data_IF_622202093244
#
_entry.id   IF_622202093244
#
_cell.length_a   1.000
_cell.length_b   1.000
_cell.length_c   1.000
_cell.angle_alpha   90.00
_cell.angle_beta   90.00
_cell.angle_gamma   90.00
#
_symmetry.space_group_name_H-M   'P 1'
#
loop_
_entity.id
_entity.type
_entity.pdbx_description
1 polymer ?
#
# COMPACT_ATOMS: atom_id res chain seq x y z
N UNK A 1 -10.87 7.53 -31.58
CA UNK A 1 -10.52 8.30 -30.13
C UNK A 1 -8.73 7.49 -29.91
N UNK A 2 -8.22 6.35 -30.60
CA UNK A 2 -7.14 5.75 -30.02
C UNK A 2 -5.86 5.57 -30.66
N UNK A 3 -4.83 5.79 -31.02
CA UNK A 3 -4.19 6.01 -29.18
C UNK A 3 -4.36 7.45 -28.85
N UNK A 4 -4.34 7.68 -27.46
CA UNK A 4 -4.52 8.76 -27.30
C UNK A 4 -3.29 9.21 -26.61
N UNK A 5 -2.75 10.50 -26.24
CA UNK A 5 -1.23 10.96 -25.77
C UNK A 5 -1.69 11.53 -24.49
N UNK A 6 -1.26 11.23 -23.26
CA UNK A 6 -1.84 11.56 -22.00
C UNK A 6 -0.43 12.75 -21.51
N UNK A 7 -1.27 13.74 -21.10
CA UNK A 7 -0.10 14.89 -20.37
C UNK A 7 0.14 14.93 -18.88
N UNK A 8 0.65 14.17 -18.24
CA UNK A 8 0.77 14.24 -17.25
C UNK A 8 0.91 15.60 -16.09
N UNK A 9 1.15 16.52 -16.45
CA UNK A 9 1.59 17.67 -15.84
C UNK A 9 0.51 18.72 -16.49
N UNK A 10 -0.18 19.00 -17.48
CA UNK A 10 -1.43 19.96 -17.96
C UNK A 10 -0.37 20.68 -18.88
N UNK A 11 1.12 20.91 -19.41
CA UNK A 11 1.92 21.84 -19.78
C UNK A 11 1.94 21.25 -21.15
N UNK A 12 1.09 20.96 -21.97
CA UNK A 12 1.13 20.42 -23.10
C UNK A 12 2.43 19.58 -23.96
N UNK A 13 3.10 19.18 -22.80
CA UNK A 13 4.24 18.28 -22.98
C UNK A 13 3.72 16.77 -22.87
N UNK A 14 4.33 16.11 -23.52
CA UNK A 14 4.23 14.78 -23.48
C UNK A 14 5.46 14.44 -22.73
N UNK A 15 4.88 14.40 -21.31
CA UNK A 15 6.00 14.07 -20.12
C UNK A 15 5.25 13.59 -18.96
N UNK A 16 5.98 12.79 -18.14
CA UNK A 16 5.57 11.95 -16.99
C UNK A 16 4.44 10.43 -17.57
N UNK A 17 4.85 9.61 -17.11
CA UNK A 17 4.03 8.11 -17.67
C UNK A 17 2.90 8.00 -16.60
N UNK A 18 2.26 7.07 -17.21
CA UNK A 18 1.78 6.38 -16.33
C UNK A 18 1.42 5.09 -15.94
N UNK A 19 2.30 5.76 -14.59
CA UNK A 19 2.89 4.11 -14.02
C UNK A 19 1.86 3.63 -12.94
N UNK A 20 0.60 4.52 -12.63
CA UNK A 20 -0.69 3.92 -11.80
C UNK A 20 -1.10 3.05 -13.32
N UNK A 21 -1.67 2.01 -12.91
CA UNK A 21 -2.60 1.04 -13.90
C UNK A 21 -3.70 1.63 -14.33
N UNK A 22 -4.20 1.49 -15.50
CA UNK A 22 -5.47 2.02 -15.37
C UNK A 22 -6.48 1.30 -14.94
N UNK A 23 -7.97 1.18 -14.65
CA UNK A 23 -9.31 0.89 -14.16
C UNK A 23 -9.96 0.87 -15.64
N UNK A 24 -11.42 -0.12 -15.48
CA UNK A 24 -12.46 -0.24 -15.63
C UNK A 24 -13.09 0.17 -15.13
N UNK A 25 -14.49 1.14 -15.02
CA UNK A 25 -15.59 1.64 -14.05
C UNK A 25 -16.35 2.35 -14.99
N UNK A 26 -17.84 1.82 -14.58
CA UNK A 26 -18.83 2.60 -14.42
C UNK A 26 -18.97 3.98 -13.82
N UNK A 27 -17.86 5.02 -14.34
CA UNK A 27 -18.21 6.21 -13.39
C UNK A 27 -19.35 7.09 -13.80
N UNK A 28 -19.83 7.16 -15.26
CA UNK A 28 -21.14 8.52 -15.48
C UNK A 28 -22.18 7.63 -14.92
N UNK A 29 -22.50 5.83 -14.34
CA UNK A 29 -23.63 5.06 -14.18
C UNK A 29 -24.61 5.17 -15.25
N UNK A 30 -23.61 5.53 -16.45
CA UNK A 30 -24.47 4.53 -17.85
C UNK A 30 -24.37 3.18 -17.90
N UNK A 31 -23.73 2.49 -16.94
CA UNK A 31 -23.32 0.70 -17.34
C UNK A 31 -22.65 1.06 -18.48
N UNK A 32 -21.70 1.26 -18.62
CA UNK A 32 -20.54 0.99 -19.94
C UNK A 32 -19.76 1.90 -19.37
N UNK A 33 -18.60 0.86 -19.31
CA UNK A 33 -17.36 0.93 -18.74
C UNK A 33 -16.29 2.08 -18.98
N UNK A 34 -16.09 3.17 -18.08
CA UNK A 34 -14.97 4.24 -18.47
C UNK A 34 -13.60 3.67 -18.20
N UNK A 35 -12.36 4.18 -18.70
CA UNK A 35 -11.51 3.67 -18.35
C UNK A 35 -11.16 5.29 -17.27
N UNK A 36 -10.20 4.90 -16.19
CA UNK A 36 -9.85 5.66 -15.19
C UNK A 36 -8.09 5.36 -15.62
N UNK A 37 -7.15 6.61 -15.80
CA UNK A 37 -6.25 6.38 -15.74
C UNK A 37 -5.10 7.80 -15.06
N UNK A 38 -4.21 7.45 -13.95
CA UNK A 38 -4.04 8.10 -13.00
C UNK A 38 -2.50 8.47 -13.58
N UNK A 39 -1.87 9.42 -13.44
CA UNK A 39 -0.33 10.18 -14.45
C UNK A 39 0.63 10.06 -12.76
N UNK A 40 1.97 9.36 -13.16
CA UNK A 40 3.04 9.61 -12.17
C UNK A 40 3.28 10.96 -11.33
N UNK A 41 2.40 11.77 -12.56
CA UNK A 41 2.27 13.64 -11.77
C UNK A 41 0.92 14.34 -11.20
N UNK A 42 0.31 13.02 -10.54
CA UNK A 42 -1.09 13.37 -9.84
C UNK A 42 -2.20 14.22 -11.04
N UNK A 43 -2.13 13.61 -11.94
CA UNK A 43 -3.40 13.91 -12.73
C UNK A 43 -3.94 12.84 -13.14
N UNK A 44 -5.32 13.18 -13.25
CA UNK A 44 -6.02 11.67 -13.25
C UNK A 44 -6.97 11.99 -14.18
N UNK A 45 -7.25 11.08 -15.46
CA UNK A 45 -7.91 10.77 -16.64
C UNK A 45 -9.26 9.92 -16.61
N UNK A 46 -10.24 10.20 -17.30
CA UNK A 46 -11.72 9.67 -17.31
C UNK A 46 -11.90 9.76 -18.76
N UNK A 47 -11.63 8.40 -19.22
CA UNK A 47 -12.61 8.63 -21.26
C UNK A 47 -13.24 7.15 -20.82
N UNK A 48 -13.74 7.83 -21.98
CA UNK A 48 -14.90 6.32 -22.87
C UNK A 48 -14.27 5.65 -23.70
N UNK A 49 -15.06 4.65 -23.77
CA UNK A 49 -14.61 3.55 -24.92
C UNK A 49 -14.12 4.03 -26.42
N UNK A 50 -15.27 5.13 -27.08
CA UNK A 50 -14.75 6.02 -28.04
C UNK A 50 -13.43 7.07 -28.05
N UNK A 51 -12.89 7.13 -26.94
CA UNK A 51 -11.43 8.42 -26.41
C UNK A 51 -12.14 9.62 -26.04
N UNK A 52 -13.53 9.72 -26.15
CA UNK A 52 -14.01 10.88 -25.32
C UNK A 52 -13.57 11.14 -24.25
N UNK A 53 -13.14 12.34 -23.60
CA UNK A 53 -13.15 12.25 -22.23
C UNK A 53 -14.32 12.75 -21.64
N UNK A 54 -14.43 12.27 -20.30
CA UNK A 54 -15.71 12.90 -19.13
C UNK A 54 -15.88 13.64 -18.85
N UNK A 55 -16.86 14.62 -18.82
CA UNK A 55 -16.98 15.53 -18.16
C UNK A 55 -16.14 15.77 -17.04
N UNK A 56 -15.69 17.18 -16.55
CA UNK A 56 -14.75 17.24 -15.12
C UNK A 56 -13.45 16.90 -15.12
N UNK A 57 -13.16 15.83 -15.90
CA UNK A 57 -11.88 15.06 -16.32
C UNK A 57 -11.02 16.01 -17.04
N UNK A 58 -9.17 16.23 -16.86
CA UNK A 58 -8.60 15.59 -16.17
C UNK A 58 -9.02 16.48 -14.85
N UNK A 59 -8.64 15.88 -13.48
CA UNK A 59 -8.49 15.95 -12.43
C UNK A 59 -7.28 16.37 -11.95
N UNK A 60 -6.68 17.66 -11.28
CA UNK A 60 -5.17 17.47 -10.60
C UNK A 60 -4.99 17.48 -8.93
N UNK A 61 -4.21 16.73 -8.59
CA UNK A 61 -4.11 17.00 -7.45
C UNK A 61 -3.02 18.13 -6.48
N UNK A 62 -2.58 18.54 -5.45
CA UNK A 62 -1.79 19.52 -5.11
C UNK A 62 -0.29 19.69 -5.37
N UNK A 63 0.27 20.55 -6.36
CA UNK A 63 1.59 20.85 -5.78
C UNK A 63 2.46 20.11 -5.37
N UNK A 64 3.24 19.70 -5.68
CA UNK A 64 4.19 19.03 -4.43
C UNK A 64 5.10 20.58 -3.60
N UNK A 65 4.86 20.02 -2.19
CA UNK A 65 5.36 21.02 -1.59
C UNK A 65 6.86 21.29 -1.45
N UNK A 66 7.59 20.69 -2.11
CA UNK A 66 9.05 21.02 -2.35
C UNK A 66 9.43 22.65 -3.13
N UNK A 67 8.30 22.47 -3.68
CA UNK A 67 8.33 23.31 -5.16
C UNK A 67 8.06 24.43 -4.78
N UNK A 68 7.21 24.63 -3.90
CA UNK A 68 6.27 26.18 -3.55
C UNK A 68 7.46 26.61 -3.27
N UNK A 69 8.73 26.48 -2.65
CA UNK A 69 9.69 27.41 -2.54
C UNK A 69 10.47 27.97 -4.01
N UNK A 70 10.44 27.73 -4.80
CA UNK A 70 10.87 27.92 -6.30
C UNK A 70 10.22 28.03 -7.23
N UNK A 71 8.90 28.54 -6.95
CA UNK A 71 8.28 28.94 -7.98
C UNK A 71 9.03 29.91 -8.83
N UNK A 72 9.57 31.30 -8.32
CA UNK A 72 10.58 32.09 -9.15
C UNK A 72 11.35 31.44 -10.12
N UNK A 73 11.76 30.23 -9.90
CA UNK A 73 12.91 29.57 -10.79
C UNK A 73 12.55 29.98 -12.18
N UNK A 74 13.09 30.56 -13.36
CA UNK A 74 12.49 30.26 -14.85
C UNK A 74 12.19 29.84 -15.33
N UNK A 75 12.25 28.00 -14.71
CA UNK A 75 11.74 27.36 -15.44
C UNK A 75 10.22 27.40 -15.12
N UNK A 76 9.65 28.10 -14.10
CA UNK A 76 8.40 28.12 -13.52
C UNK A 76 7.23 29.34 -14.16
N UNK A 77 8.52 30.37 -13.65
CA UNK A 77 8.27 31.65 -14.06
C UNK A 77 7.93 32.05 -15.33
N UNK A 78 8.35 31.31 -16.23
CA UNK A 78 8.35 31.49 -17.57
C UNK A 78 7.00 30.34 -18.24
N UNK A 79 5.98 30.20 -17.14
CA UNK A 79 5.43 28.93 -17.61
C UNK A 79 5.48 27.85 -18.62
N UNK A 80 6.84 27.63 -18.81
CA UNK A 80 7.36 26.80 -19.94
C UNK A 80 6.96 25.13 -19.49
N UNK A 81 7.03 25.02 -18.31
CA UNK A 81 6.44 23.85 -17.13
C UNK A 81 5.63 24.08 -16.05
N UNK A 82 4.61 23.06 -16.18
CA UNK A 82 3.92 23.17 -14.63
C UNK A 82 4.54 22.56 -13.40
N UNK A 83 4.33 23.51 -12.89
CA UNK A 83 4.90 23.20 -11.21
C UNK A 83 4.57 21.76 -10.95
N UNK A 84 5.34 20.65 -10.71
CA UNK A 84 4.71 18.79 -10.83
C UNK A 84 3.56 18.61 -9.54
N UNK A 85 3.42 17.87 -9.25
CA UNK A 85 2.14 17.13 -8.07
C UNK A 85 3.31 16.23 -7.66
N UNK A 86 3.38 16.21 -6.45
CA UNK A 86 3.67 14.67 -6.01
C UNK A 86 3.58 13.79 -6.76
N UNK A 87 4.33 12.45 -6.59
CA UNK A 87 4.39 11.60 -7.53
C UNK A 87 3.39 10.09 -6.80
N UNK A 88 2.60 9.35 -7.91
CA UNK A 88 2.13 8.13 -7.40
C UNK A 88 2.79 6.88 -8.77
N UNK A 89 2.97 5.88 -7.65
CA UNK A 89 2.82 4.82 -8.51
C UNK A 89 1.79 3.44 -8.17
N UNK A 90 0.71 4.35 -6.63
CA UNK A 90 0.29 3.56 -6.99
C UNK A 90 -1.29 3.34 -7.42
N UNK A 91 -2.19 2.54 -7.48
CA UNK A 91 -3.17 2.23 -8.33
C UNK A 91 -4.18 2.83 -7.47
N UNK A 92 -5.37 3.38 -7.83
CA UNK A 92 -6.59 4.39 -7.29
C UNK A 92 -7.44 3.04 -6.78
N UNK A 93 -8.18 3.18 -5.70
CA UNK A 93 -9.35 2.93 -5.65
C UNK A 93 -10.24 3.50 -6.18
N UNK A 94 -11.34 2.73 -5.98
CA UNK A 94 -12.42 2.84 -7.30
C UNK A 94 -13.73 2.16 -6.65
N UNK A 95 -14.56 3.10 -5.95
CA UNK A 95 -15.93 2.48 -5.26
C UNK A 95 -16.57 3.85 -4.99
N UNK A 96 -18.34 3.06 -4.52
CA UNK A 96 -18.90 4.12 -3.83
C UNK A 96 -18.96 4.43 -2.56
N UNK A 97 -18.03 5.57 -2.24
CA UNK A 97 -17.98 5.91 -0.66
C UNK A 97 -19.56 6.44 -0.11
N UNK A 98 -20.34 7.13 -0.69
CA UNK A 98 -21.49 7.85 -0.22
C UNK A 98 -22.54 7.39 -0.26
N UNK A 99 -22.42 6.64 -1.02
CA UNK A 99 -24.10 4.92 -1.75
C UNK A 99 -24.83 6.29 -2.32
N UNK A 100 -24.26 7.55 -3.24
CA UNK A 100 -25.17 7.56 -4.01
C UNK A 100 -25.58 7.21 -5.82
N UNK A 101 -24.22 6.46 -5.62
CA UNK A 101 -24.81 5.31 -7.03
C UNK A 101 -23.80 5.33 -7.86
N UNK A 102 -22.86 6.58 -7.89
CA UNK A 102 -22.12 7.03 -8.18
C UNK A 102 -20.53 6.42 -7.95
N UNK A 103 -19.35 6.13 -8.59
CA UNK A 103 -18.21 5.72 -7.64
C UNK A 103 -17.42 7.11 -7.72
N UNK A 104 -16.62 7.39 -6.51
CA UNK A 104 -15.27 7.94 -6.19
C UNK A 104 -14.33 7.23 -6.55
N UNK A 105 -13.38 8.18 -6.87
CA UNK A 105 -11.89 8.05 -7.11
C UNK A 105 -11.10 8.21 -6.00
N UNK A 106 -10.25 7.25 -5.37
CA UNK A 106 -9.18 7.10 -4.54
C UNK A 106 -7.64 7.47 -4.72
N UNK A 107 -7.16 8.49 -4.45
CA UNK A 107 -5.85 8.79 -4.83
C UNK A 107 -4.81 8.73 -3.91
N UNK A 108 -3.75 8.33 -3.51
CA UNK A 108 -2.70 8.35 -2.90
C UNK A 108 -1.01 8.72 -3.22
N UNK A 109 -0.53 9.32 -2.38
CA UNK A 109 0.71 9.98 -3.22
C UNK A 109 2.36 9.92 -2.12
N UNK A 110 3.55 9.85 -2.86
CA UNK A 110 4.94 9.97 -2.06
C UNK A 110 4.80 11.47 -0.85
N UNK A 111 3.85 11.83 -1.32
CA UNK A 111 4.16 12.72 0.12
C UNK A 111 3.14 13.25 1.62
N UNK A 112 1.95 11.78 1.33
CA UNK A 112 1.62 11.55 2.28
C UNK A 112 -0.04 11.68 2.18
N UNK A 113 -0.33 12.30 1.12
CA UNK A 113 -1.86 12.87 0.87
C UNK A 113 -2.44 12.22 -0.01
N UNK A 114 -4.23 11.67 0.73
CA UNK A 114 -5.14 10.85 -0.04
C UNK A 114 -5.90 12.02 -0.39
N UNK A 115 -6.52 11.65 -1.45
CA UNK A 115 -7.31 12.54 -2.16
C UNK A 115 -8.63 11.57 -2.62
N UNK A 116 -9.91 12.19 -2.60
CA UNK A 116 -11.33 11.83 -3.12
C UNK A 116 -11.79 12.60 -4.46
N UNK A 117 -11.94 12.24 -5.34
CA UNK A 117 -12.40 12.34 -6.60
C UNK A 117 -13.51 11.83 -6.87
N UNK A 118 -14.55 13.00 -6.86
CA UNK A 118 -15.91 12.56 -7.43
C UNK A 118 -16.71 11.84 -9.02
N UNK A 119 -17.24 11.41 -8.93
CA UNK A 119 -17.33 11.13 -10.45
C UNK A 119 -17.75 12.40 -11.62
N UNK A 120 -17.69 13.01 -11.41
CA UNK A 120 -18.12 14.61 -12.06
C UNK A 120 -17.09 15.58 -12.19
N UNK A 121 -15.57 14.86 -11.53
CA UNK A 121 -14.43 15.70 -11.12
C UNK A 121 -14.08 16.68 -9.85
N UNK A 122 -15.21 16.76 -8.95
CA UNK A 122 -14.63 17.60 -7.60
C UNK A 122 -14.41 16.45 -6.54
N UNK A 123 -13.90 17.83 -5.86
CA UNK A 123 -12.83 16.89 -4.64
C UNK A 123 -14.22 16.67 -3.70
N UNK A 124 -14.16 15.47 -3.07
CA UNK A 124 -14.55 14.83 -2.13
C UNK A 124 -14.38 15.85 -0.95
N UNK A 125 -15.31 16.76 0.25
CA UNK A 125 -15.48 16.96 1.17
C UNK A 125 -14.30 17.08 2.25
N UNK A 126 -13.78 17.14 2.88
CA UNK A 126 -12.58 16.90 3.84
C UNK A 126 -11.27 16.44 3.01
N UNK A 127 -11.44 16.17 1.31
CA UNK A 127 -10.15 15.83 1.00
C UNK A 127 -9.31 17.00 0.36
N UNK A 128 -7.43 17.00 0.52
CA UNK A 128 -6.81 15.78 0.94
C UNK A 128 -6.82 15.63 2.69
N UNK A 129 -6.52 14.30 2.69
CA UNK A 129 -6.33 14.01 3.96
C UNK A 129 -4.75 14.12 4.25
N UNK A 130 -4.22 13.75 4.63
CA UNK A 130 -2.86 13.52 5.08
C UNK A 130 -2.08 12.74 6.22
N UNK A 131 -1.27 11.69 6.10
CA UNK A 131 -0.44 10.74 7.38
C UNK A 131 0.14 11.94 7.98
N UNK A 132 -0.07 11.23 9.38
CA UNK A 132 0.89 12.36 10.64
C UNK A 132 2.42 12.63 9.88
N UNK A 133 3.16 13.64 9.87
CA UNK A 133 4.30 13.71 9.34
C UNK A 133 5.53 13.74 10.75
N UNK A 134 4.66 13.86 11.89
CA UNK A 134 5.43 13.71 12.90
C UNK A 134 6.11 12.24 13.20
N UNK A 135 4.97 11.32 12.87
CA UNK A 135 5.72 9.51 12.36
C UNK A 135 7.36 9.53 11.60
N UNK A 136 7.23 10.11 10.93
CA UNK A 136 8.51 10.39 10.08
C UNK A 136 9.78 11.69 10.20
N UNK A 137 9.36 12.22 10.94
CA UNK A 137 10.50 13.43 11.38
C UNK A 137 11.96 12.87 11.47
N UNK A 138 12.75 13.96 10.49
CA UNK A 138 14.06 13.75 10.84
C UNK A 138 14.66 13.18 12.16
N UNK A 139 14.45 13.90 12.98
CA UNK A 139 14.99 13.02 14.16
C UNK A 139 14.54 11.34 14.45
N UNK A 140 13.57 10.82 14.00
CA UNK A 140 13.01 9.58 14.29
C UNK A 140 13.94 8.83 13.07
N UNK A 141 14.46 9.07 12.21
CA UNK A 141 15.11 8.58 11.09
C UNK A 141 17.17 8.02 11.19
N UNK A 142 16.70 7.51 11.44
CA UNK A 142 18.32 6.04 11.84
C UNK A 142 19.19 5.49 11.10
N UNK A 143 20.00 4.68 11.14
CA UNK A 143 20.63 4.05 10.07
C UNK A 143 20.19 2.76 10.65
N UNK A 144 19.11 2.41 11.55
CA UNK A 144 17.84 0.89 12.15
C UNK A 144 16.94 1.42 12.05
N UNK A 145 16.19 3.01 11.47
CA UNK A 145 15.11 3.55 11.34
C UNK A 145 14.63 4.17 10.19
N UNK A 146 14.47 3.47 9.09
CA UNK A 146 14.21 3.47 7.76
C UNK A 146 13.08 3.95 7.08
N UNK A 147 12.81 5.21 8.23
CA UNK A 147 11.33 6.11 7.88
C UNK A 147 11.60 7.17 6.67
N UNK A 148 10.34 7.12 5.83
CA UNK A 148 9.73 8.18 4.60
C UNK A 148 8.50 8.82 5.26
N UNK A 149 8.57 9.92 4.49
CA UNK A 149 6.91 10.66 4.20
C UNK A 149 6.54 9.96 2.91
N UNK A 150 5.69 9.63 3.10
CA UNK A 150 4.55 9.68 1.39
C UNK A 150 3.80 7.79 1.64
N UNK A 151 2.72 7.87 0.52
CA UNK A 151 2.31 6.57 0.68
C UNK A 151 2.94 5.96 -0.75
N UNK A 152 3.17 4.93 -0.94
CA UNK A 152 3.42 3.96 -1.96
C UNK A 152 2.66 2.73 -2.46
N UNK A 153 2.05 2.60 -1.13
CA UNK A 153 0.70 1.25 -1.98
C UNK A 153 -0.32 2.10 -2.15
N UNK A 154 -1.34 1.08 -2.59
CA UNK A 154 -2.70 1.24 -2.91
C UNK A 154 -3.48 1.51 -2.59
N UNK A 155 -4.31 2.48 -2.09
CA UNK A 155 -5.62 2.44 -1.13
C UNK A 155 -6.54 1.70 -0.85
N UNK A 156 -6.89 0.90 -0.14
CA UNK A 156 -7.86 -0.49 0.11
C UNK A 156 -9.12 0.62 0.27
N UNK A 157 -10.84 -0.18 0.39
CA UNK A 157 -11.81 0.55 0.58
C UNK A 157 -12.21 -0.65 1.01
N UNK A 158 -13.17 -0.53 2.20
CA UNK A 158 -13.54 -1.52 3.29
C UNK A 158 -14.69 -1.38 4.02
N UNK A 159 -15.77 -1.48 4.58
CA UNK A 159 -16.31 -1.08 5.70
C UNK A 159 -15.83 -1.32 6.84
N UNK A 160 -14.94 -0.47 7.90
CA UNK A 160 -14.07 -1.46 8.79
C UNK A 160 -14.86 -0.94 9.81
N UNK A 161 -15.48 0.33 10.27
CA UNK A 161 -15.77 0.44 11.27
C UNK A 161 -17.61 -0.09 11.31
N UNK A 162 -18.15 -0.63 10.84
CA UNK A 162 -19.03 -0.80 10.50
C UNK A 162 -20.57 -0.42 10.36
N UNK A 163 -20.25 0.92 10.06
CA UNK A 163 -21.60 2.02 9.71
C UNK A 163 -22.07 1.56 8.73
N UNK A 164 -21.78 0.85 7.68
CA UNK A 164 -22.31 0.76 6.35
C UNK A 164 -21.60 1.35 5.29
N UNK A 165 -20.70 2.53 5.55
CA UNK A 165 -20.27 3.07 4.39
C UNK A 165 -18.52 2.36 3.65
N UNK A 166 -18.36 2.57 3.13
CA UNK A 166 -16.65 2.60 2.75
C UNK A 166 -15.56 3.38 3.52
N UNK A 167 -14.72 2.84 4.21
CA UNK A 167 -13.31 3.50 4.39
C UNK A 167 -12.33 3.29 3.67
N UNK A 168 -11.24 4.53 4.12
CA UNK A 168 -10.20 4.20 2.83
C UNK A 168 -9.12 3.83 3.68
N UNK A 169 -7.94 2.67 3.52
CA UNK A 169 -6.95 2.14 4.65
C UNK A 169 -5.84 2.34 3.60
N UNK A 170 -4.61 2.91 3.93
CA UNK A 170 -3.70 3.04 3.54
C UNK A 170 -2.44 2.39 4.33
N UNK A 171 -1.07 2.03 3.64
CA UNK A 171 -0.13 1.75 4.39
C UNK A 171 1.03 2.45 4.49
N UNK A 172 1.92 3.36 5.35
CA UNK A 172 2.29 4.33 4.53
C UNK A 172 3.67 3.92 5.10
N UNK A 173 4.72 5.10 4.56
CA UNK A 173 6.59 5.12 4.66
C UNK A 173 6.58 5.03 6.14
N UNK A 174 6.02 5.10 7.19
CA UNK A 174 6.36 5.57 8.22
C UNK A 174 6.11 4.77 9.76
N UNK A 175 5.51 3.56 9.01
CA UNK A 175 5.71 2.23 9.61
C UNK A 175 4.14 2.22 9.87
N UNK A 176 3.05 3.23 9.52
CA UNK A 176 1.65 3.45 10.13
C UNK A 176 0.64 2.60 8.86
N UNK A 177 -0.65 2.27 9.42
CA UNK A 177 -1.46 1.79 8.65
C UNK A 177 -2.58 2.77 9.30
N UNK A 178 -3.21 3.69 8.14
CA UNK A 178 -4.15 4.69 8.74
C UNK A 178 -5.46 3.94 7.67
N UNK A 179 -6.59 4.69 8.66
CA UNK A 179 -7.85 4.43 8.05
C UNK A 179 -8.90 5.86 8.47
N UNK A 180 -9.59 5.89 7.23
CA UNK A 180 -10.63 7.28 7.20
C UNK A 180 -11.59 6.86 6.82
N UNK A 181 -12.54 7.86 7.60
CA UNK A 181 -14.36 7.74 6.95
C UNK A 181 -14.26 8.33 5.40
N UNK A 182 -15.22 7.97 5.05
CA UNK A 182 -15.87 8.64 3.33
C UNK A 182 -15.63 10.71 3.39
N UNK A 183 -15.64 10.77 5.03
CA UNK A 183 -15.69 12.65 5.26
C UNK A 183 -13.94 12.82 5.55
N UNK A 184 -13.03 11.97 5.07
CA UNK A 184 -11.58 12.72 6.03
C UNK A 184 -11.22 12.37 7.44
N UNK A 185 -12.47 11.80 8.30
CA UNK A 185 -12.14 11.83 9.27
C UNK A 185 -11.34 10.52 9.68
N UNK A 186 -10.25 10.41 10.53
CA UNK A 186 -9.52 9.30 10.94
C UNK A 186 -10.29 8.39 11.58
N UNK A 187 -10.54 7.19 11.58
CA UNK A 187 -11.27 6.03 12.33
C UNK A 187 -10.77 6.12 14.28
N UNK A 188 -11.56 6.32 14.91
CA UNK A 188 -10.99 5.96 16.41
C UNK A 188 -10.16 4.63 16.30
N UNK A 189 -8.96 4.48 17.07
CA UNK A 189 -8.11 3.53 16.95
C UNK A 189 -7.13 3.73 16.39
N UNK A 190 -7.15 4.40 14.89
CA UNK A 190 -6.37 4.17 13.99
C UNK A 190 -5.71 6.11 14.03
N UNK A 191 -4.49 5.93 13.60
CA UNK A 191 -3.75 4.74 12.55
C UNK A 191 -2.63 4.27 13.94
N UNK A 192 -2.90 2.51 13.41
CA UNK A 192 -2.19 1.41 13.94
C UNK A 192 -0.54 1.58 13.31
N UNK A 193 0.48 1.39 14.20
CA UNK A 193 2.27 0.93 13.97
C UNK A 193 2.08 -0.42 13.82
N UNK A 194 2.70 -0.79 12.80
CA UNK A 194 3.18 -2.05 12.41
C UNK A 194 4.19 -2.42 12.68
N UNK A 195 4.60 -2.87 13.55
CA UNK A 195 5.42 -2.97 14.80
C UNK A 195 5.73 -4.15 15.35
N UNK A 196 6.21 -5.46 15.73
CA UNK A 196 6.19 -6.62 16.48
C UNK A 196 6.42 -5.92 18.20
N UNK A 197 5.86 -5.88 18.63
CA UNK A 197 5.57 -4.85 20.01
C UNK A 197 6.47 -6.78 21.42
N UNK A 198 6.55 -7.82 20.27
CA UNK A 198 7.45 -8.47 21.37
C UNK A 198 8.62 -9.23 20.37
N UNK A 199 9.36 -8.11 19.80
CA UNK A 199 10.47 -9.00 18.75
C UNK A 199 11.11 -10.32 19.47
N UNK A 200 11.33 -10.28 20.39
CA UNK A 200 12.50 -11.35 21.49
C UNK A 200 13.29 -10.62 21.98
N UNK A 201 14.16 -11.45 22.39
CA UNK A 201 15.78 -10.80 23.21
C UNK A 201 16.64 -10.50 22.47
N UNK A 202 17.00 -9.06 22.40
CA UNK A 202 18.50 -8.59 21.53
C UNK A 202 18.20 -8.74 19.84
N UNK A 203 16.80 -8.63 19.67
CA UNK A 203 16.38 -8.00 18.42
C UNK A 203 15.84 -6.57 18.58
N UNK A 204 16.87 -5.89 17.63
CA UNK A 204 16.34 -4.46 17.66
C UNK A 204 15.68 -4.25 16.10
N UNK A 205 13.98 -3.62 16.00
CA UNK A 205 13.49 -3.94 14.39
C UNK A 205 14.62 -2.73 13.89
N UNK A 206 15.24 -3.33 12.67
CA UNK A 206 15.53 -2.64 11.25
C UNK A 206 13.88 -1.60 11.24
N UNK A 207 13.31 -0.52 11.85
CA UNK A 207 12.46 -0.62 11.37
C UNK A 207 12.40 -0.02 9.51
N UNK A 208 11.61 -0.31 9.02
CA UNK A 208 11.60 0.19 7.02
C UNK A 208 10.31 0.93 6.62
N UNK A 209 10.42 1.02 5.37
CA UNK A 209 9.05 1.64 5.07
C UNK A 209 8.52 1.05 4.69
N UNK A 210 6.75 1.15 4.97
CA UNK A 210 5.65 -0.18 4.69
C UNK A 210 5.52 0.70 2.81
N UNK A 211 5.60 -0.33 2.00
CA UNK A 211 5.48 0.23 0.46
C UNK A 211 4.12 -0.79 -0.11
N UNK A 212 3.64 -1.10 0.87
CA UNK A 212 2.95 -2.38 0.85
C UNK A 212 1.73 -2.14 0.21
N UNK A 213 0.32 -2.78 -0.30
CA UNK A 213 -0.81 -2.41 -0.36
C UNK A 213 -1.68 -3.69 0.56
N UNK A 214 -2.35 -3.16 1.68
CA UNK A 214 -3.21 -3.76 2.30
C UNK A 214 -4.16 -4.73 1.93
N UNK A 215 -4.66 -6.14 2.31
CA UNK A 215 -5.71 -6.17 2.08
C UNK A 215 -6.82 -6.22 3.63
N UNK A 216 -7.97 -6.58 2.93
CA UNK A 216 -8.69 -6.62 4.19
C UNK A 216 -9.78 -7.70 3.69
N UNK A 217 -10.30 -8.36 5.04
CA UNK A 217 -11.30 -9.59 5.22
C UNK A 217 -11.55 -10.18 6.55
N UNK A 218 -12.27 -10.48 6.63
CA UNK A 218 -13.18 -11.09 7.93
C UNK A 218 -12.27 -12.50 8.37
N UNK A 219 -11.17 -12.50 8.69
CA UNK A 219 -10.33 -13.60 9.19
C UNK A 219 -10.72 -14.68 10.52
N UNK A 220 -11.47 -13.56 10.85
CA UNK A 220 -12.05 -14.15 12.59
C UNK A 220 -13.25 -15.16 11.90
N UNK A 221 -14.00 -15.08 11.30
CA UNK A 221 -15.50 -15.28 10.81
C UNK A 221 -16.32 -14.41 11.73
N UNK A 222 -16.00 -13.17 12.47
CA UNK A 222 -17.12 -12.75 13.43
C UNK A 222 -17.88 -11.67 13.15
N UNK A 223 -17.60 -11.00 12.11
CA UNK A 223 -18.43 -10.30 10.67
C UNK A 223 -17.42 -8.92 10.85
N UNK A 224 -16.68 -8.59 11.61
CA UNK A 224 -15.77 -7.51 11.31
C UNK A 224 -14.29 -8.02 10.39
N UNK A 225 -13.92 -6.49 10.24
CA UNK A 225 -12.91 -7.33 8.62
C UNK A 225 -11.59 -6.48 9.21
N UNK A 226 -10.73 -7.46 9.34
CA UNK A 226 -9.29 -7.56 9.58
C UNK A 226 -8.43 -6.66 8.82
N UNK A 227 -7.59 -5.67 8.87
CA UNK A 227 -6.75 -5.32 7.81
C UNK A 227 -5.03 -6.03 7.71
N UNK A 228 -4.84 -7.10 6.63
CA UNK A 228 -3.52 -7.67 6.50
C UNK A 228 -2.94 -6.64 5.80
N UNK A 229 -1.35 -6.98 6.65
CA UNK A 229 -0.27 -5.96 5.92
C UNK A 229 0.94 -7.00 6.32
N UNK A 230 2.14 -6.76 5.03
CA UNK A 230 3.58 -7.21 5.32
C UNK A 230 3.87 -5.59 5.74
N UNK A 231 5.28 -5.93 6.44
CA UNK A 231 6.16 -5.52 6.62
C UNK A 231 7.35 -5.71 6.11
N UNK A 232 8.60 -4.49 5.72
CA UNK A 232 9.85 -4.53 5.36
C UNK A 232 10.28 -4.42 6.65
N UNK A 233 10.16 -4.57 7.74
CA UNK A 233 10.76 -4.98 8.95
C UNK A 233 11.84 -6.05 8.72
N UNK A 234 12.74 -5.43 8.96
CA UNK A 234 13.76 -6.69 9.09
C UNK A 234 14.55 -7.25 10.38
N UNK A 235 14.35 -8.92 10.61
CA UNK A 235 14.61 -9.46 12.57
C UNK A 235 15.62 -10.01 12.28
N UNK A 236 16.53 -10.86 12.95
CA UNK A 236 17.15 -11.77 12.94
C UNK A 236 16.23 -12.98 12.04
N UNK A 237 16.55 -13.56 11.89
CA UNK A 237 16.20 -15.16 11.49
C UNK A 237 15.42 -15.68 12.86
N UNK A 238 14.07 -16.35 12.76
CA UNK A 238 13.50 -17.11 13.88
C UNK A 238 14.09 -17.85 14.16
N UNK A 239 15.00 -18.72 13.35
CA UNK A 239 15.76 -20.28 13.90
C UNK A 239 14.68 -21.41 13.72
N UNK A 240 13.23 -21.32 12.78
CA UNK A 240 11.97 -21.97 13.28
C UNK A 240 12.03 -22.69 11.49
N UNK A 241 12.89 -23.93 11.21
CA UNK A 241 12.48 -24.53 10.41
C UNK A 241 11.28 -25.09 9.71
N UNK A 242 10.16 -25.01 10.59
CA UNK A 242 9.23 -25.54 9.92
C UNK A 242 8.60 -24.69 9.13
N UNK A 243 8.73 -23.28 8.82
CA UNK A 243 8.07 -21.91 8.32
C UNK A 243 8.13 -22.31 7.15
N UNK A 244 9.23 -22.75 6.33
CA UNK A 244 9.30 -23.21 4.71
C UNK A 244 8.87 -24.27 4.12
N UNK A 245 8.38 -25.38 4.95
CA UNK A 245 7.35 -26.39 4.53
C UNK A 245 6.45 -27.01 5.52
N UNK A 246 6.00 -26.20 6.08
CA UNK A 246 4.69 -26.30 6.94
C UNK A 246 3.57 -27.96 6.24
N UNK A 247 3.67 -28.97 6.88
CA UNK A 247 2.44 -29.73 6.43
C UNK A 247 1.31 -29.50 7.38
N UNK A 248 0.00 -29.52 7.26
CA UNK A 248 -1.22 -29.79 8.15
C UNK A 248 -1.22 -29.92 9.76
N UNK A 249 0.22 -30.53 9.99
CA UNK A 249 0.36 -30.79 11.39
C UNK A 249 1.21 -29.95 12.07
N UNK A 250 2.15 -28.88 11.48
CA UNK A 250 3.15 -28.18 11.85
C UNK A 250 4.27 -29.13 11.67
N UNK A 251 4.54 -30.11 10.66
CA UNK A 251 5.62 -31.10 10.48
C UNK A 251 6.69 -30.18 8.90
N UNK A 252 7.73 -30.53 8.86
CA UNK A 252 8.47 -29.46 7.85
C UNK A 252 8.02 -31.06 6.93
N UNK A 253 7.56 -30.73 5.37
CA UNK A 253 7.02 -31.72 4.49
C UNK A 253 8.70 -32.08 4.15
N UNK A 254 9.29 -33.47 4.11
CA UNK A 254 10.19 -33.69 2.74
C UNK A 254 9.79 -34.51 2.11
N UNK A 255 10.72 -34.03 0.82
CA UNK A 255 10.24 -34.62 -0.61
C UNK A 255 11.02 -36.38 -0.04
N UNK A 256 10.39 -37.32 -0.39
CA UNK A 256 11.30 -38.60 -0.36
C UNK A 256 11.92 -39.15 -1.06
N UNK A 257 13.28 -39.29 -0.96
CA UNK A 257 14.44 -38.91 -1.59
C UNK A 257 15.25 -37.92 -1.72
N UNK A 258 14.89 -36.96 -1.37
CA UNK A 258 15.75 -35.67 -0.93
C UNK A 258 15.92 -35.18 0.19
N UNK A 259 16.38 -35.56 1.21
CA UNK A 259 16.74 -34.86 2.35
C UNK A 259 17.04 -33.50 2.77
N UNK A 260 16.87 -32.91 1.49
CA UNK A 260 17.30 -31.28 1.11
C UNK A 260 16.37 -30.50 2.14
N UNK A 261 15.35 -30.87 2.15
CA UNK A 261 13.82 -29.65 2.50
C UNK A 261 14.03 -29.30 4.30
N UNK A 262 14.24 -30.15 4.88
CA UNK A 262 14.37 -30.09 6.58
C UNK A 262 16.27 -29.08 6.71
N UNK A 263 16.96 -29.80 5.77
CA UNK A 263 18.51 -29.29 5.61
C UNK A 263 18.65 -27.46 5.09
N UNK A 264 17.78 -27.52 4.10
CA UNK A 264 17.45 -26.28 3.43
C UNK A 264 17.02 -25.29 4.37
N UNK A 265 15.72 -26.01 4.67
CA UNK A 265 14.50 -25.11 5.84
C UNK A 265 16.04 -24.64 7.20
N UNK A 266 16.47 -25.24 7.43
CA UNK A 266 17.08 -25.14 8.99
C UNK A 266 18.40 -24.12 8.36
N UNK A 267 19.19 -24.37 7.35
CA UNK A 267 19.68 -23.22 6.71
C UNK A 267 19.20 -22.12 6.46
N UNK A 268 18.14 -22.08 6.02
CA UNK A 268 17.49 -20.53 5.69
C UNK A 268 17.09 -20.16 6.97
N UNK A 269 16.77 -20.88 7.98
CA UNK A 269 16.19 -20.27 9.48
C UNK A 269 17.00 -19.95 10.01
N UNK A 270 18.25 -19.77 9.79
CA UNK A 270 19.71 -19.95 10.45
C UNK A 270 20.46 -18.95 9.90
N UNK A 271 20.55 -18.63 8.54
CA UNK A 271 21.13 -17.50 7.60
C UNK A 271 20.70 -16.58 7.12
N UNK A 272 19.23 -16.38 7.72
CA UNK A 272 18.63 -15.42 6.71
C UNK A 272 17.75 -13.76 7.63
N UNK A 273 17.14 -13.33 7.18
CA UNK A 273 16.40 -11.92 8.13
C UNK A 273 15.10 -12.90 7.62
N UNK A 274 14.24 -12.15 8.66
CA UNK A 274 12.85 -12.47 8.86
C UNK A 274 12.10 -11.59 8.58
N UNK A 275 11.33 -11.76 8.13
CA UNK A 275 9.61 -10.54 7.59
C UNK A 275 8.54 -10.39 8.67
N UNK A 276 7.85 -9.55 8.73
CA UNK A 276 6.55 -9.95 9.48
C UNK A 276 5.44 -9.86 8.37
N UNK A 277 4.23 -10.43 8.87
CA UNK A 277 2.67 -9.55 8.43
C UNK A 277 2.12 -9.99 9.61
N UNK A 278 1.42 -8.61 9.59
CA UNK A 278 0.59 -8.43 10.37
C UNK A 278 -0.94 -8.65 9.90
N UNK A 279 -1.46 -9.11 10.91
CA UNK A 279 -3.36 -8.85 10.59
C UNK A 279 -3.77 -8.05 11.95
N UNK A 280 -4.68 -7.05 11.44
CA UNK A 280 -4.68 -5.81 12.68
C UNK A 280 -6.45 -5.68 12.56
N UNK A 281 -6.92 -5.91 13.79
CA UNK A 281 -8.32 -5.32 14.28
C UNK A 281 -8.94 -4.25 13.75
N UNK A 282 -10.34 -4.49 13.19
CA UNK A 282 -11.03 -3.37 12.40
C UNK A 282 -10.75 -2.19 13.56
N UNK A 283 -10.76 -1.91 15.15
CA UNK A 283 -11.04 -1.13 15.99
C UNK A 283 -9.56 -0.20 16.01
N UNK A 284 -8.53 -0.97 15.63
CA UNK A 284 -7.32 -0.32 15.80
C UNK A 284 -6.67 -0.56 16.77
N UNK A 285 -6.02 0.25 17.81
CA UNK A 285 -5.25 0.80 18.86
C UNK A 285 -6.84 0.37 19.84
N UNK A 286 -8.10 0.89 19.72
CA UNK A 286 -9.19 0.76 20.84
C UNK A 286 -9.33 -1.17 21.26
N UNK A 287 -8.65 -2.47 20.43
CA UNK A 287 -9.24 -3.22 20.64
C UNK A 287 -8.27 -4.30 21.73
N UNK A 288 -9.44 -4.48 22.52
CA UNK A 288 -8.74 -5.09 24.24
C UNK A 288 -7.97 -6.10 23.86
N UNK A 289 -6.37 -5.51 24.32
CA UNK A 289 -4.98 -6.30 24.36
C UNK A 289 -3.95 -5.69 22.98
N UNK A 290 -4.64 -4.86 22.31
CA UNK A 290 -3.74 -4.46 21.27
C UNK A 290 -4.30 -4.64 19.91
N UNK A 291 -3.51 -3.89 19.00
CA UNK A 291 -4.45 -3.55 18.08
C UNK A 291 -4.45 -5.02 17.08
N UNK A 292 -3.76 -5.95 17.22
CA UNK A 292 -3.14 -7.05 16.52
C UNK A 292 -3.80 -8.37 16.43
N UNK A 293 -4.57 -9.02 15.83
CA UNK A 293 -5.24 -10.40 15.94
C UNK A 293 -4.54 -11.62 16.65
N UNK A 294 -5.06 -12.30 17.46
CA UNK A 294 -4.53 -13.30 18.21
C UNK A 294 -3.54 -14.25 18.01
N UNK A 295 -2.14 -14.58 17.93
CA UNK A 295 -1.13 -15.35 17.05
C UNK A 295 -0.05 -14.44 16.12
N UNK A 296 -0.43 -12.92 16.08
CA UNK A 296 -0.38 -12.23 15.02
C UNK A 296 1.03 -11.19 15.75
N UNK A 297 1.67 -10.89 15.00
CA UNK A 297 2.51 -11.28 13.74
C UNK A 297 2.80 -12.48 13.68
N UNK A 298 2.58 -12.91 12.43
CA UNK A 298 3.25 -14.22 11.89
C UNK A 298 4.68 -13.94 11.20
N UNK A 299 5.78 -14.64 11.66
CA UNK A 299 6.99 -14.54 11.03
C UNK A 299 7.39 -15.24 10.22
N UNK A 300 7.95 -14.99 9.05
CA UNK A 300 8.60 -15.37 7.45
C UNK A 300 9.61 -15.16 7.46
N UNK A 301 10.66 -16.26 7.83
CA UNK A 301 11.78 -16.43 7.69
C UNK A 301 12.31 -16.57 5.90
N UNK A 302 13.64 -15.79 5.32
CA UNK A 302 13.64 -15.91 4.19
C UNK A 302 15.08 -16.09 3.60
N UNK A 303 15.53 -16.63 2.94
CA UNK A 303 17.06 -16.46 2.52
C UNK A 303 17.21 -15.20 1.89
N UNK A 304 17.98 -14.67 2.68
CA UNK A 304 18.76 -12.74 2.45
C UNK A 304 17.38 -12.07 2.28
N UNK A 305 16.95 -11.58 3.11
CA UNK A 305 15.63 -10.59 3.16
C UNK A 305 16.47 -9.14 3.19
N UNK A 306 17.68 -9.38 3.18
CA UNK A 306 18.75 -8.04 3.29
C UNK A 306 20.02 -7.93 2.40
N UNK A 307 20.00 -8.39 0.97
CA UNK A 307 21.00 -8.68 0.10
C UNK A 307 21.11 -7.24 -0.37
N UNK A 308 20.15 -6.09 -0.26
CA UNK A 308 20.46 -4.69 -0.70
C UNK A 308 20.29 -3.80 0.34
N UNK A 309 20.68 -3.28 0.88
CA UNK A 309 20.40 -2.62 1.74
C UNK A 309 19.18 -1.13 1.50
N UNK A 310 18.72 -1.11 0.95
CA UNK A 310 17.92 0.24 0.24
C UNK A 310 16.69 -0.27 -0.69
N UNK A 311 16.23 -1.46 -0.79
CA UNK A 311 15.32 -2.11 -1.09
C UNK A 311 14.56 -3.13 -0.13
N UNK A 312 14.12 -3.17 0.57
CA UNK A 312 13.36 -4.00 1.29
C UNK A 312 12.52 -4.96 0.17
N UNK A 313 12.34 -6.37 1.19
CA UNK A 313 11.60 -7.47 0.15
C UNK A 313 10.27 -7.17 -0.47
N UNK A 314 9.80 -7.33 -1.63
CA UNK A 314 8.78 -6.74 -1.87
C UNK A 314 7.53 -7.53 -1.76
N UNK A 315 6.55 -7.72 -0.61
CA UNK A 315 5.88 -8.96 -0.68
C UNK A 315 4.41 -8.57 -0.89
N UNK A 316 3.83 -9.51 -1.36
CA UNK A 316 1.67 -8.97 -2.21
C UNK A 316 1.63 -10.67 -0.98
N UNK A 317 0.53 -10.01 -0.29
CA UNK A 317 -0.62 -10.86 0.33
C UNK A 317 -2.30 -10.99 -0.09
N UNK A 318 -2.54 -12.02 -0.48
CA UNK A 318 -4.25 -12.76 -0.96
C UNK A 318 -4.47 -13.14 0.47
N UNK A 319 -5.81 -13.05 -0.11
CA UNK A 319 -6.70 -13.66 1.00
C UNK A 319 -7.76 -14.08 0.36
N UNK A 320 -8.09 -15.83 0.70
CA UNK A 320 -9.04 -16.55 0.49
C UNK A 320 -9.47 -17.75 0.40
N UNK A 321 -10.31 -18.12 0.16
CA UNK A 321 -10.26 -19.74 0.43
C UNK A 321 -9.86 -20.34 -0.28
N UNK A 322 -8.71 -21.06 -0.10
CA UNK A 322 -7.54 -22.19 -0.86
C UNK A 322 -7.79 -23.52 -0.42
N UNK A 323 -8.66 -23.82 0.11
CA UNK A 323 -8.85 -25.13 0.32
C UNK A 323 -10.50 -25.82 0.92
N UNK A 324 -10.42 -27.25 0.90
CA UNK A 324 -12.15 -27.21 1.36
C UNK A 324 -12.28 -27.25 3.04
N UNK A 325 -11.55 -26.89 3.50
CA UNK A 325 -11.57 -26.44 5.44
C UNK A 325 -12.19 -25.16 5.37
N UNK A 326 -13.67 -24.64 6.19
CA UNK A 326 -14.05 -23.86 6.69
C UNK A 326 -13.00 -22.49 7.31
N UNK A 327 -12.95 -21.70 6.62
CA UNK A 327 -12.27 -20.75 6.98
C UNK A 327 -11.87 -19.63 5.56
N UNK A 328 -10.74 -18.33 5.94
CA UNK A 328 -10.29 -17.77 4.95
C UNK A 328 -8.77 -17.72 5.01
N UNK A 329 -8.08 -18.36 4.08
CA UNK A 329 -6.92 -18.44 4.34
C UNK A 329 -5.41 -17.53 3.12
N UNK A 330 -4.37 -17.51 3.93
CA UNK A 330 -3.43 -15.98 3.50
C UNK A 330 -2.72 -17.12 3.00
N UNK A 331 -2.50 -16.20 1.40
CA UNK A 331 -0.95 -16.59 0.75
C UNK A 331 -0.37 -15.11 0.87
N UNK A 332 1.10 -15.26 0.94
CA UNK A 332 1.92 -14.67 1.15
C UNK A 332 3.11 -14.78 0.13
N UNK A 333 3.53 -13.92 -0.86
CA UNK A 333 4.84 -13.87 -1.76
C UNK A 333 5.99 -13.37 -1.53
N UNK A 334 7.14 -14.07 -0.75
CA UNK A 334 8.22 -13.59 -0.01
C UNK A 334 9.34 -13.18 -1.56
N UNK A 335 8.78 -12.66 -2.51
CA UNK A 335 9.38 -12.29 -3.85
C UNK A 335 10.56 -11.22 -3.86
N UNK A 336 11.39 -11.45 -4.34
CA UNK A 336 12.52 -10.01 -4.82
C UNK A 336 11.96 -9.64 -6.35
N UNK A 337 11.85 -8.18 -6.34
CA UNK A 337 11.92 -7.56 -7.88
C UNK A 337 12.67 -7.41 -7.94
N UNK A 338 13.74 -7.72 -9.41
CA UNK A 338 15.25 -7.33 -9.37
C UNK A 338 15.04 -6.30 -10.33
N UNK A 339 15.93 -5.28 -9.72
CA UNK A 339 16.34 -3.94 -10.51
C UNK A 339 17.72 -4.14 -10.85
N UNK A 340 17.90 -4.40 -12.33
CA UNK A 340 19.40 -4.35 -12.90
C UNK A 340 20.01 -2.86 -12.69
N UNK A 341 20.93 -3.15 -11.34
CA UNK A 341 21.76 -1.77 -11.46
C UNK A 341 22.93 -2.19 -12.80
N UNK A 342 23.09 -1.37 -13.78
CA UNK A 342 24.20 -1.55 -14.48
C UNK A 342 25.10 -1.06 -13.98
N UNK A 343 25.95 -2.03 -13.27
CA UNK A 343 27.48 -1.81 -12.95
C UNK A 343 28.53 -1.02 -13.86
N UNK A 344 28.76 0.23 -13.66
CA UNK A 344 29.79 1.09 -14.64
C UNK A 344 31.11 0.36 -13.06
N UNK A 345 31.71 -0.40 -13.52
CA UNK A 345 33.35 0.18 -13.81
C UNK A 345 34.24 -1.31 -13.87
#
# INVERSE_FOLDING_TARGET
GWPIAIDANGDGIIDGGGEPPPHMVDLDGDNVMELVQATAAGRIYAFRADGSQLPGFPVTTNMARNVATHLGAPAFASGRIAPPSPTTTSRPAIGDLDRDGYPEIVYANIEGDVYVFRHDGTRAPGFPVRIDPAFSAVALRTKTNHLKTGILGSPVLADLDGDGFLDIVVAAMDQHVYAWDRRGSLLPGWPVKIQDPAPGPGETPVGAESINTPVVADLAGDGHLEVVIETNEVYRASGNANQFFPNEQNNPTSVPGLNTGTVLAAAFAAAGGSGRIYALHHDGNLHPGGPFVAGWPVKLDGLAIDILPLIGPGHNVAVGDMDPSPGLEIAASLTRTWSTSMGTT
#
